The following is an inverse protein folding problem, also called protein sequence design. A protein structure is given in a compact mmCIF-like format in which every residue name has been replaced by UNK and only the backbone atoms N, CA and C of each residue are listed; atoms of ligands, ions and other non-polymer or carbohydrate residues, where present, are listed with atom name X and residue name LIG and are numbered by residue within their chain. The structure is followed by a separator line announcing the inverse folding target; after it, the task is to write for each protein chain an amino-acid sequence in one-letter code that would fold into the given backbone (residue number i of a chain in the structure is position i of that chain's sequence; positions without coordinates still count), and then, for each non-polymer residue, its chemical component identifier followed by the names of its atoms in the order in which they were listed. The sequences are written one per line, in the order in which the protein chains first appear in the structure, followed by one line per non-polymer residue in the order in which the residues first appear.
data_IF_995140840649
#
_entry.id   IF_995140840649
#
_cell.length_a   1.000
_cell.length_b   1.000
_cell.length_c   1.000
_cell.angle_alpha   90.00
_cell.angle_beta   90.00
_cell.angle_gamma   90.00
#
_symmetry.space_group_name_H-M   'P 1'
#
loop_
_entity.id
_entity.type
_entity.pdbx_description
1 polymer ?
#
# COMPACT_ATOMS: atom_id res chain seq x y z
N UNK A 1 -15.05 -9.47 50.74
CA UNK A 1 -14.79 -8.72 49.85
C UNK A 1 -14.94 -9.59 48.53
N UNK A 2 -15.98 -10.23 48.24
CA UNK A 2 -16.40 -11.33 47.54
C UNK A 2 -17.12 -10.89 45.94
N UNK A 3 -16.87 -9.88 45.76
CA UNK A 3 -18.26 -9.42 44.40
C UNK A 3 -17.15 -9.60 42.78
N UNK A 4 -16.07 -10.36 42.96
CA UNK A 4 -15.22 -10.74 41.43
C UNK A 4 -15.80 -11.58 40.75
N UNK A 5 -16.71 -12.73 41.02
CA UNK A 5 -17.02 -14.11 40.19
C UNK A 5 -18.15 -13.66 39.28
N UNK A 6 -18.97 -12.77 39.99
CA UNK A 6 -20.44 -12.98 38.99
C UNK A 6 -20.06 -11.75 38.09
N UNK A 7 -19.01 -10.74 37.72
CA UNK A 7 -18.61 -9.71 36.78
C UNK A 7 -18.02 -10.31 36.12
N UNK A 8 -17.10 -11.49 36.37
CA UNK A 8 -16.39 -12.05 35.51
C UNK A 8 -17.62 -12.85 34.34
N UNK A 9 -18.57 -13.81 34.80
CA UNK A 9 -19.22 -14.29 34.07
C UNK A 9 -20.23 -13.58 33.27
N UNK A 10 -20.44 -12.16 34.18
CA UNK A 10 -21.88 -11.65 33.19
C UNK A 10 -20.62 -10.76 32.24
N UNK A 11 -19.87 -10.29 32.63
CA UNK A 11 -18.94 -9.88 30.87
C UNK A 11 -18.25 -11.25 30.54
N UNK A 12 -18.27 -12.18 30.53
CA UNK A 12 -18.09 -13.38 28.95
C UNK A 12 -19.37 -13.89 28.88
N UNK A 13 -20.90 -14.03 29.48
CA UNK A 13 -21.80 -13.86 28.37
C UNK A 13 -22.27 -12.61 27.56
N UNK A 14 -21.99 -11.57 28.08
CA UNK A 14 -22.20 -10.53 26.89
C UNK A 14 -20.82 -10.33 25.57
N UNK A 15 -19.85 -10.38 25.69
CA UNK A 15 -18.61 -11.11 24.84
C UNK A 15 -19.12 -12.26 23.80
N UNK A 16 -19.84 -13.04 24.28
CA UNK A 16 -20.47 -14.30 23.88
C UNK A 16 -22.01 -14.06 22.63
N UNK A 17 -22.58 -13.34 23.55
CA UNK A 17 -23.56 -12.79 23.00
C UNK A 17 -23.47 -12.14 21.64
N UNK A 18 -22.55 -11.17 21.70
CA UNK A 18 -22.11 -10.10 21.32
C UNK A 18 -21.85 -10.39 19.67
N UNK A 19 -20.37 -11.76 20.51
CA UNK A 19 -20.08 -12.29 19.20
C UNK A 19 -21.06 -13.19 18.58
N UNK A 20 -21.95 -13.62 18.81
CA UNK A 20 -22.91 -14.27 17.77
C UNK A 20 -23.94 -13.81 17.57
N UNK A 21 -24.12 -12.00 17.65
CA UNK A 21 -25.15 -11.44 17.47
C UNK A 21 -24.76 -10.81 15.82
N UNK A 22 -23.36 -10.74 16.51
CA UNK A 22 -21.89 -10.65 14.83
C UNK A 22 -21.71 -11.40 13.57
N UNK A 23 -21.42 -12.82 14.10
CA UNK A 23 -22.17 -13.70 13.02
C UNK A 23 -23.38 -13.98 12.70
N UNK A 24 -24.40 -13.72 13.33
CA UNK A 24 -25.47 -13.57 12.74
C UNK A 24 -25.82 -12.59 11.91
N UNK A 25 -25.50 -11.36 12.23
CA UNK A 25 -25.71 -9.94 11.22
C UNK A 25 -24.92 -10.87 9.70
N UNK A 26 -23.31 -11.03 10.27
CA UNK A 26 -22.80 -10.97 9.06
C UNK A 26 -23.21 -12.34 7.66
N UNK A 27 -23.51 -13.17 8.53
CA UNK A 27 -23.72 -14.64 7.93
C UNK A 27 -24.73 -14.52 6.60
N UNK A 28 -23.89 -15.29 5.62
CA UNK A 28 -24.97 -15.02 4.05
C UNK A 28 -24.68 -16.56 3.49
N UNK A 29 -25.56 -17.32 3.08
CA UNK A 29 -25.18 -18.23 2.23
C UNK A 29 -24.90 -18.64 1.07
N UNK A 30 -24.30 -19.79 1.08
CA UNK A 30 -23.08 -19.73 -0.25
C UNK A 30 -23.83 -19.43 -1.30
N UNK A 31 -23.58 -19.36 -2.63
CA UNK A 31 -24.30 -18.88 -3.82
C UNK A 31 -23.80 -20.08 -4.71
N UNK A 32 -24.77 -20.71 -5.21
CA UNK A 32 -24.45 -21.87 -6.43
C UNK A 32 -23.32 -21.54 -7.33
N UNK A 33 -22.53 -22.19 -7.60
CA UNK A 33 -21.38 -21.82 -8.72
C UNK A 33 -22.63 -22.26 -10.13
N UNK A 34 -21.44 -20.88 -11.26
CA UNK A 34 -22.16 -20.87 -12.36
C UNK A 34 -21.06 -21.55 -13.44
N UNK A 35 -21.74 -21.84 -14.54
CA UNK A 35 -20.95 -21.90 -15.48
C UNK A 35 -20.27 -20.71 -15.97
N UNK A 36 -18.79 -20.81 -16.29
CA UNK A 36 -17.73 -19.74 -16.35
C UNK A 36 -18.64 -18.74 -18.04
N UNK A 37 -18.84 -17.60 -17.73
CA UNK A 37 -19.41 -16.87 -18.52
C UNK A 37 -18.24 -16.98 -20.23
N UNK A 38 -18.65 -17.16 -21.08
CA UNK A 38 -17.93 -16.84 -22.34
C UNK A 38 -16.96 -15.86 -22.53
N UNK A 39 -15.88 -15.69 -22.24
CA UNK A 39 -15.10 -14.84 -22.81
C UNK A 39 -15.33 -13.65 -23.39
N UNK A 40 -15.94 -13.53 -24.46
CA UNK A 40 -16.94 -13.44 -25.85
C UNK A 40 -18.16 -12.90 -25.01
N UNK A 41 -19.15 -12.96 -24.06
CA UNK A 41 -20.04 -12.37 -23.97
C UNK A 41 -19.44 -11.10 -23.24
N UNK A 42 -18.26 -10.64 -23.09
CA UNK A 42 -18.19 -9.13 -22.52
C UNK A 42 -17.57 -8.35 -23.78
N UNK A 43 -18.35 -7.30 -23.86
CA UNK A 43 -17.76 -6.79 -24.70
C UNK A 43 -16.62 -6.18 -24.76
N UNK A 44 -15.77 -5.12 -25.55
CA UNK A 44 -14.33 -4.28 -25.48
C UNK A 44 -14.45 -3.46 -24.44
N UNK A 45 -15.31 -2.37 -24.63
CA UNK A 45 -15.98 -1.28 -23.80
C UNK A 45 -15.76 -1.51 -22.42
N UNK A 46 -16.88 -2.45 -21.99
CA UNK A 46 -16.70 -3.21 -20.72
C UNK A 46 -15.51 -3.28 -20.39
N UNK A 47 -14.75 -4.37 -20.91
CA UNK A 47 -13.36 -5.23 -21.12
C UNK A 47 -12.29 -4.09 -20.80
N UNK A 48 -12.07 -2.72 -21.55
CA UNK A 48 -11.57 -1.92 -21.22
C UNK A 48 -11.81 -0.98 -20.07
N UNK A 49 -12.75 -0.62 -19.89
CA UNK A 49 -13.25 -0.11 -18.22
C UNK A 49 -12.96 -1.09 -17.21
N UNK A 50 -12.98 -2.33 -17.27
CA UNK A 50 -12.52 -2.98 -16.62
C UNK A 50 -10.95 -2.91 -15.92
N UNK A 51 -10.31 -2.81 -16.99
CA UNK A 51 -8.73 -2.89 -17.16
C UNK A 51 -8.29 -1.65 -16.21
N UNK A 52 -9.21 -0.59 -16.15
CA UNK A 52 -8.91 1.01 -15.86
C UNK A 52 -9.37 0.61 -14.25
N UNK A 53 -10.13 -0.28 -13.83
CA UNK A 53 -10.90 -0.42 -12.85
C UNK A 53 -9.79 -1.64 -12.10
N UNK A 54 -8.73 -2.18 -13.00
CA UNK A 54 -8.51 -3.31 -11.81
C UNK A 54 -6.43 -2.76 -11.62
N UNK A 55 -6.52 -1.66 -12.35
CA UNK A 55 -5.34 -1.02 -12.43
C UNK A 55 -5.50 -0.24 -10.96
N UNK A 56 -6.44 0.97 -11.30
CA UNK A 56 -6.57 1.45 -10.46
C UNK A 56 -7.23 0.87 -8.57
N UNK A 57 -7.57 -0.38 -8.80
CA UNK A 57 -7.19 -1.17 -7.57
C UNK A 57 -6.06 -2.01 -7.28
N UNK A 58 -5.13 -1.29 -7.89
CA UNK A 58 -3.51 -2.72 -8.02
C UNK A 58 -4.07 -4.16 -7.50
N UNK A 59 -5.20 -4.63 -8.55
CA UNK A 59 -5.18 -5.88 -7.93
C UNK A 59 -3.99 -7.13 -8.36
N UNK A 60 -3.25 -6.27 -9.30
CA UNK A 60 -2.30 -7.37 -9.98
C UNK A 60 -1.17 -7.31 -8.98
N UNK A 61 -1.21 -6.59 -8.00
CA UNK A 61 0.22 -6.31 -6.91
C UNK A 61 0.01 -7.29 -6.07
N UNK A 62 -0.98 -7.08 -5.36
CA UNK A 62 -2.05 -8.22 -4.87
C UNK A 62 -1.76 -9.62 -5.00
N UNK A 63 -2.64 -10.04 -6.33
CA UNK A 63 -3.25 -11.52 -6.77
C UNK A 63 -2.20 -11.42 -7.61
N UNK A 64 -0.74 -11.38 -7.55
CA UNK A 64 0.90 -12.19 -8.40
C UNK A 64 2.08 -12.55 -7.41
N UNK A 65 2.39 -13.69 -7.29
CA UNK A 65 3.28 -14.13 -6.82
C UNK A 65 4.53 -13.66 -7.27
N UNK A 66 5.82 -13.88 -6.58
CA UNK A 66 7.10 -13.51 -7.39
C UNK A 66 7.37 -14.39 -8.13
N UNK A 67 7.22 -14.18 -9.42
CA UNK A 67 7.65 -15.12 -10.84
C UNK A 67 6.49 -15.66 -10.96
N UNK A 68 5.13 -15.67 -10.75
CA UNK A 68 3.94 -16.48 -10.44
C UNK A 68 3.20 -16.19 -12.58
N UNK A 69 2.38 -16.17 -12.03
CA UNK A 69 1.58 -15.94 -13.66
C UNK A 69 0.58 -14.29 -12.74
N UNK A 70 -0.20 -13.90 -13.91
CA UNK A 70 -0.73 -12.57 -13.36
C UNK A 70 -2.34 -12.99 -12.80
N UNK A 71 -2.31 -12.22 -11.40
CA UNK A 71 -3.77 -12.71 -11.12
C UNK A 71 -4.15 -14.14 -10.07
N UNK A 72 -2.66 -15.14 -10.86
CA UNK A 72 -2.74 -16.34 -10.05
C UNK A 72 -3.18 -16.99 -8.46
N UNK A 73 -3.12 -15.43 -7.83
CA UNK A 73 -2.72 -15.51 -6.21
C UNK A 73 -1.26 -15.50 -5.58
N UNK A 74 -1.59 -16.47 -4.77
CA UNK A 74 0.15 -16.95 -3.93
C UNK A 74 0.98 -16.02 -3.21
N UNK A 75 0.69 -14.45 -3.77
CA UNK A 75 1.68 -13.76 -2.82
C UNK A 75 1.38 -13.88 -1.50
N UNK A 76 2.67 -13.99 -0.57
CA UNK A 76 2.90 -13.92 0.98
C UNK A 76 2.60 -12.49 1.24
N UNK A 77 1.22 -12.18 2.19
CA UNK A 77 1.47 -10.88 2.91
C UNK A 77 1.69 -11.07 4.37
N UNK A 78 2.93 -10.57 4.50
CA UNK A 78 3.65 -10.40 6.18
C UNK A 78 2.49 -9.74 6.75
N UNK A 79 2.21 -9.72 8.11
CA UNK A 79 1.59 -9.16 8.76
C UNK A 79 1.79 -9.68 10.62
N UNK A 80 1.91 -8.33 11.24
CA UNK A 80 2.00 -8.91 12.49
C UNK A 80 0.95 -10.20 13.04
N UNK A 81 -0.04 -10.77 12.70
CA UNK A 81 -0.58 -11.75 13.28
C UNK A 81 -0.20 -13.00 12.32
N UNK A 82 0.74 -13.02 11.59
CA UNK A 82 1.11 -14.34 10.58
C UNK A 82 0.90 -13.45 9.20
N UNK A 83 0.90 -14.93 8.27
CA UNK A 83 0.95 -14.70 6.77
C UNK A 83 -0.39 -15.24 6.07
N UNK A 84 -0.81 -14.42 5.34
CA UNK A 84 -1.71 -14.54 4.36
C UNK A 84 -1.37 -14.72 3.21
N UNK A 85 -2.01 -15.04 1.82
CA UNK A 85 -1.85 -15.51 0.94
C UNK A 85 -3.17 -14.90 0.28
N UNK A 86 -2.64 -14.52 -0.88
CA UNK A 86 -3.34 -14.14 -1.80
C UNK A 86 -4.35 -14.97 -2.83
N UNK A 87 -5.48 -14.85 -3.30
CA UNK A 87 -6.05 -15.90 -3.97
C UNK A 87 -5.93 -15.56 -5.26
N UNK A 88 -6.01 -16.87 -6.37
CA UNK A 88 -6.06 -16.81 -7.11
C UNK A 88 -7.84 -16.01 -7.92
N UNK A 89 -7.56 -15.09 -9.10
CA UNK A 89 -8.77 -14.17 -9.39
C UNK A 89 -8.76 -14.94 -11.11
N UNK A 90 -7.88 -15.20 -11.59
CA UNK A 90 -8.28 -15.82 -12.57
C UNK A 90 -9.97 -16.39 -13.08
N UNK A 91 -9.97 -16.75 -14.59
CA UNK A 91 -11.42 -17.26 -14.99
C UNK A 91 -11.09 -18.70 -14.25
N UNK A 92 -10.18 -19.41 -14.18
CA UNK A 92 -10.01 -21.01 -13.61
C UNK A 92 -11.22 -21.60 -12.92
N UNK A 93 -11.60 -22.46 -13.19
CA UNK A 93 -12.94 -23.02 -12.55
C UNK A 93 -12.71 -23.85 -11.54
N UNK A 94 -11.89 -23.97 -11.30
CA UNK A 94 -10.91 -24.90 -10.25
C UNK A 94 -10.17 -23.97 -8.52
N UNK A 95 -9.65 -23.30 -9.06
CA UNK A 95 -8.73 -22.77 -8.20
C UNK A 95 -9.14 -20.89 -8.19
N UNK A 96 -9.49 -20.35 -9.11
CA UNK A 96 -9.90 -18.84 -9.48
C UNK A 96 -11.94 -18.73 -8.58
N UNK A 97 -12.15 -17.61 -10.22
CA UNK A 97 -13.35 -17.08 -9.84
C UNK A 97 -14.04 -17.72 -10.98
N UNK A 98 -13.60 -18.53 -11.68
CA UNK A 98 -14.63 -19.02 -13.20
C UNK A 98 -16.14 -19.80 -12.89
N UNK A 99 -16.24 -20.21 -11.91
CA UNK A 99 -17.80 -20.27 -11.15
C UNK A 99 -18.34 -19.48 -10.49
N UNK A 100 -17.42 -18.25 -10.18
CA UNK A 100 -18.34 -16.70 -9.36
C UNK A 100 -19.27 -15.93 -10.46
N UNK A 101 -20.39 -15.73 -9.97
CA UNK A 101 -21.32 -15.21 -10.77
C UNK A 101 -20.98 -13.71 -9.87
N UNK A 102 -21.70 -12.72 -10.97
CA UNK A 102 -21.16 -11.50 -10.94
C UNK A 102 -21.78 -10.79 -8.98
N UNK A 103 -23.24 -11.53 -8.84
CA UNK A 103 -23.30 -11.69 -7.75
C UNK A 103 -22.25 -12.01 -6.29
N UNK A 104 -21.62 -12.79 -6.81
CA UNK A 104 -20.49 -13.61 -5.79
C UNK A 104 -19.27 -12.16 -5.89
N UNK A 105 -18.95 -12.52 -6.69
CA UNK A 105 -18.01 -11.28 -7.13
C UNK A 105 -18.53 -9.81 -6.34
N UNK A 106 -19.33 -8.97 -6.73
CA UNK A 106 -19.89 -8.29 -5.83
C UNK A 106 -20.30 -8.45 -4.43
N UNK A 107 -20.55 -9.33 -3.83
CA UNK A 107 -20.62 -9.69 -2.41
C UNK A 107 -18.90 -10.07 -1.94
N UNK A 108 -18.13 -10.72 -2.45
CA UNK A 108 -16.49 -10.40 -2.08
C UNK A 108 -16.30 -8.99 -1.70
N UNK A 109 -16.57 -7.94 -2.85
CA UNK A 109 -15.71 -6.95 -3.16
C UNK A 109 -16.55 -5.98 -2.31
N UNK A 110 -18.01 -6.05 -2.05
CA UNK A 110 -18.43 -5.29 -1.40
C UNK A 110 -18.70 -5.14 0.07
N UNK A 111 -18.01 -6.47 0.88
CA UNK A 111 -18.95 -7.10 2.24
C UNK A 111 -18.14 -8.16 2.50
N UNK A 112 -16.93 -8.29 2.25
CA UNK A 112 -15.60 -9.40 2.42
C UNK A 112 -16.26 -10.25 2.52
N UNK A 113 -17.35 -11.00 1.89
CA UNK A 113 -17.72 -12.40 1.70
C UNK A 113 -17.66 -13.22 0.21
N UNK A 114 -17.14 -14.54 0.41
CA UNK A 114 -16.50 -15.35 -0.57
C UNK A 114 -17.88 -15.79 -0.91
N UNK A 115 -17.97 -16.47 -1.95
CA UNK A 115 -19.03 -17.47 -2.85
C UNK A 115 -19.55 -18.78 -2.02
N UNK A 116 -19.10 -19.01 -0.84
CA UNK A 116 -19.08 -20.18 0.22
C UNK A 116 -20.06 -19.78 0.95
N UNK A 117 -19.59 -18.54 1.15
CA UNK A 117 -20.25 -17.60 2.28
C UNK A 117 -18.97 -17.45 3.64
N UNK A 118 -17.55 -17.61 3.45
CA UNK A 118 -16.82 -17.41 4.63
C UNK A 118 -16.59 -16.03 4.75
N UNK A 119 -15.86 -15.36 5.47
CA UNK A 119 -15.83 -13.98 5.10
C UNK A 119 -13.81 -13.95 5.31
N UNK A 120 -13.55 -12.93 4.49
CA UNK A 120 -12.13 -12.73 3.97
C UNK A 120 -12.10 -11.63 4.85
N UNK A 121 -9.83 -11.84 4.86
CA UNK A 121 -9.57 -10.96 5.83
C UNK A 121 -9.43 -10.01 5.16
N UNK A 122 -9.09 -8.51 5.78
CA UNK A 122 -9.15 -7.18 5.67
C UNK A 122 -7.82 -6.70 4.98
N UNK A 123 -6.89 -7.97 4.80
CA UNK A 123 -6.14 -7.58 4.04
C UNK A 123 -6.27 -7.42 2.66
N UNK A 124 -8.04 -7.81 1.78
CA UNK A 124 -8.42 -7.62 0.98
C UNK A 124 -9.25 -6.46 0.97
N UNK A 125 -8.83 -5.51 1.11
CA UNK A 125 -9.36 -3.81 1.26
C UNK A 125 -11.05 -3.58 0.96
N UNK A 126 -11.66 -4.60 1.24
CA UNK A 126 -13.38 -4.48 1.19
C UNK A 126 -13.93 -3.54 1.69
N UNK A 127 -12.96 -3.20 2.95
CA UNK A 127 -13.82 -1.71 3.55
C UNK A 127 -14.16 -0.17 2.32
N UNK A 128 -12.89 -0.31 1.81
CA UNK A 128 -12.99 0.38 0.32
C UNK A 128 -12.90 0.29 -0.65
N UNK A 129 -13.28 -0.92 -1.34
CA UNK A 129 -13.68 -1.31 -2.18
C UNK A 129 -15.07 -1.70 -2.21
N UNK A 130 -15.97 -1.76 -0.89
CA UNK A 130 -17.43 -1.46 -0.98
C UNK A 130 -17.80 0.10 -1.51
N UNK A 131 -17.58 0.97 -1.49
CA UNK A 131 -17.41 2.34 -2.15
C UNK A 131 -17.47 2.64 -3.76
N UNK A 132 -17.04 1.45 -4.48
CA UNK A 132 -17.31 1.28 -5.96
C UNK A 132 -18.43 1.42 -6.53
N UNK A 133 -18.60 1.96 -7.30
CA UNK A 133 -20.20 1.78 -8.62
C UNK A 133 -20.38 0.33 -8.60
N UNK A 134 -21.72 0.08 -8.63
CA UNK A 134 -21.70 -1.15 -9.91
C UNK A 134 -21.24 -1.64 -10.68
N UNK A 135 -21.54 -0.25 -11.88
CA UNK A 135 -19.98 -0.33 -13.18
C UNK A 135 -19.18 -0.55 -12.94
N UNK A 136 -18.72 -0.47 -11.63
CA UNK A 136 -16.45 -0.45 -12.01
C UNK A 136 -16.86 -2.16 -11.25
N UNK A 137 -17.85 -2.65 -10.60
CA UNK A 137 -17.19 -4.10 -9.82
C UNK A 137 -17.35 -4.92 -11.11
N UNK A 138 -18.56 -4.42 -11.69
CA UNK A 138 -19.23 -5.71 -12.99
C UNK A 138 -17.71 -5.25 -14.45
N UNK A 139 -17.40 -4.01 -14.56
CA UNK A 139 -16.70 -3.91 -15.59
C UNK A 139 -15.06 -4.53 -15.06
N UNK A 140 -14.78 -4.81 -13.87
CA UNK A 140 -13.72 -5.49 -13.11
C UNK A 140 -13.88 -6.91 -13.52
N UNK A 141 -15.50 -7.04 -12.98
CA UNK A 141 -15.19 -9.13 -13.16
C UNK A 141 -15.20 -9.11 -14.56
N UNK A 142 -16.06 -8.49 -15.45
CA UNK A 142 -15.76 -8.71 -16.79
C UNK A 142 -14.17 -8.98 -17.73
N UNK A 143 -13.29 -8.08 -16.90
CA UNK A 143 -12.01 -7.88 -17.30
C UNK A 143 -11.09 -9.24 -16.91
N UNK A 144 -11.20 -9.92 -15.26
CA UNK A 144 -10.90 -10.69 -14.87
C UNK A 144 -11.23 -11.85 -15.42
N UNK A 145 -12.59 -11.96 -15.47
CA UNK A 145 -13.16 -13.26 -16.43
C UNK A 145 -13.31 -13.41 -17.80
N UNK A 146 -12.02 -12.59 -18.51
CA UNK A 146 -11.11 -12.53 -19.62
C UNK A 146 -9.86 -12.70 -19.54
N UNK A 147 -9.72 -12.75 -18.35
CA UNK A 147 -8.26 -13.45 -17.81
C UNK A 147 -7.58 -14.82 -18.66
N UNK A 148 -6.33 -14.81 -18.56
CA UNK A 148 -5.85 -16.29 -18.71
C UNK A 148 -6.09 -17.35 -18.01
N UNK A 149 -7.09 -18.31 -17.98
CA UNK A 149 -7.47 -19.34 -16.62
C UNK A 149 -6.20 -19.77 -16.16
N UNK A 150 -5.34 -19.70 -15.16
CA UNK A 150 -4.28 -20.53 -14.13
C UNK A 150 -5.06 -21.14 -13.22
N UNK A 151 -4.58 -22.76 -13.00
CA UNK A 151 -5.12 -23.48 -12.34
C UNK A 151 -3.82 -23.39 -11.49
N UNK A 152 -3.87 -22.70 -10.00
CA UNK A 152 -3.15 -22.62 -9.35
C UNK A 152 -3.52 -22.27 -7.75
N UNK A 153 -3.25 -23.11 -6.87
CA UNK A 153 -3.94 -23.13 -5.39
C UNK A 153 -2.93 -22.44 -4.07
N UNK A 154 -3.53 -20.98 -4.28
CA UNK A 154 -2.60 -20.42 -3.42
C UNK A 154 -2.49 -21.10 -2.03
N UNK A 155 -1.47 -20.94 -1.60
CA UNK A 155 -0.99 -21.44 -0.05
C UNK A 155 -1.66 -21.06 1.07
N UNK A 156 -2.09 -21.67 2.35
CA UNK A 156 -3.16 -21.97 3.36
C UNK A 156 -2.78 -20.73 4.42
N UNK A 157 -3.15 -19.90 4.82
CA UNK A 157 -3.03 -18.59 5.71
C UNK A 157 -2.74 -19.40 6.34
N UNK A 158 -1.56 -18.87 7.56
CA UNK A 158 -0.93 -19.06 8.28
C UNK A 158 -0.74 -18.07 9.58
N UNK A 159 -1.84 -17.92 9.75
CA UNK A 159 -2.02 -16.97 11.18
C UNK A 159 -2.30 -17.76 12.61
N UNK A 160 -1.66 -16.81 14.07
CA UNK A 160 -1.71 -17.42 15.22
C UNK A 160 -2.96 -17.15 16.24
N UNK A 161 -3.56 -18.31 16.45
CA UNK A 161 -4.71 -18.36 17.27
C UNK A 161 -4.56 -17.14 18.28
N UNK A 162 -5.75 -17.04 18.24
CA UNK A 162 -7.29 -17.68 17.33
C UNK A 162 -7.34 -16.56 16.95
N UNK A 163 -6.57 -15.82 15.41
CA UNK A 163 -6.76 -14.91 14.34
C UNK A 163 -6.75 -16.07 13.44
N UNK A 164 -6.67 -17.10 13.67
CA UNK A 164 -7.20 -18.09 12.49
C UNK A 164 -8.70 -18.53 12.39
N UNK A 165 -9.61 -18.41 13.56
CA UNK A 165 -10.75 -18.36 13.71
C UNK A 165 -11.94 -17.20 13.06
N UNK A 166 -12.10 -17.62 11.58
CA UNK A 166 -12.77 -17.03 10.51
C UNK A 166 -14.16 -16.19 11.36
N UNK A 167 -14.49 -16.53 12.00
CA UNK A 167 -16.07 -16.43 13.31
C UNK A 167 -15.88 -14.70 13.55
N UNK A 168 -14.52 -14.79 14.27
CA UNK A 168 -14.10 -13.38 15.00
C UNK A 168 -14.10 -12.43 13.84
N UNK A 169 -13.77 -12.34 12.78
CA UNK A 169 -13.73 -11.60 11.41
C UNK A 169 -15.58 -10.83 11.43
N UNK A 170 -16.33 -11.37 12.16
CA UNK A 170 -17.73 -10.76 12.03
C UNK A 170 -17.67 -10.16 12.95
N UNK A 171 -17.08 -9.84 13.97
CA UNK A 171 -16.86 -8.59 14.92
C UNK A 171 -16.51 -7.39 14.62
N UNK A 172 -14.98 -7.73 13.68
CA UNK A 172 -14.31 -6.61 12.76
C UNK A 172 -15.16 -5.82 11.88
N UNK A 173 -15.85 -7.06 11.16
CA UNK A 173 -16.39 -6.08 9.86
C UNK A 173 -17.86 -5.46 10.69
N UNK A 174 -18.45 -5.85 11.49
CA UNK A 174 -19.43 -5.05 12.14
C UNK A 174 -18.62 -3.16 12.37
N UNK A 175 -17.60 -3.39 13.05
CA UNK A 175 -16.92 -2.24 13.53
C UNK A 175 -15.87 -1.32 12.51
N UNK A 176 -15.41 -1.72 11.41
CA UNK A 176 -15.00 -1.31 10.07
C UNK A 176 -15.63 -1.32 9.19
N UNK A 177 -16.41 -2.18 8.63
CA UNK A 177 -17.47 -2.34 7.56
C UNK A 177 -18.26 -1.55 7.27
N UNK A 178 -18.39 -0.11 6.36
CA UNK A 178 -19.62 0.43 6.22
C UNK A 178 -19.80 0.49 4.89
N UNK A 179 -21.24 -0.73 4.66
CA UNK A 179 -21.42 -0.42 3.19
C UNK A 179 -21.92 0.02 2.24
N UNK A 180 -21.50 0.38 1.29
CA UNK A 180 -21.98 0.80 0.01
C UNK A 180 -21.51 2.05 -0.58
N UNK A 181 -21.41 2.50 -2.53
CA UNK A 181 -21.08 3.24 -2.93
C UNK A 181 -21.15 4.35 -2.39
N UNK A 182 -19.88 5.41 -2.62
CA UNK A 182 -19.79 6.55 -1.84
C UNK A 182 -20.56 7.56 -2.70
N UNK A 183 -21.62 8.22 -2.08
CA UNK A 183 -22.20 9.56 -2.48
C UNK A 183 -21.56 10.57 -2.91
N UNK A 184 -21.75 11.51 -3.90
CA UNK A 184 -21.48 12.39 -4.19
C UNK A 184 -21.74 14.02 -3.28
N UNK A 185 -20.27 14.63 -3.04
CA UNK A 185 -20.73 15.36 -2.34
C UNK A 185 -20.88 16.36 -3.07
N UNK A 186 -22.48 16.99 -2.97
CA UNK A 186 -23.04 18.20 -3.48
C UNK A 186 -22.40 20.02 -3.51
N UNK A 187 -21.67 20.01 -2.81
CA UNK A 187 -20.89 21.05 -2.32
C UNK A 187 -19.47 21.21 -2.72
N UNK A 188 -19.19 19.98 -3.53
CA UNK A 188 -17.41 19.84 -4.07
C UNK A 188 -18.05 19.82 -5.60
N UNK A 189 -16.97 20.00 -6.79
CA UNK A 189 -16.92 19.86 -8.37
C UNK A 189 -16.59 18.62 -8.19
N UNK A 190 -16.97 18.02 -9.84
CA UNK A 190 -16.79 16.41 -10.12
C UNK A 190 -15.04 16.13 -10.39
N UNK A 191 -14.38 16.45 -10.39
CA UNK A 191 -12.81 16.17 -10.07
C UNK A 191 -12.87 15.84 -8.69
N UNK A 192 -12.99 16.76 -7.61
CA UNK A 192 -12.96 16.64 -6.36
C UNK A 192 -13.49 15.00 -5.76
N UNK A 193 -14.54 15.20 -6.59
CA UNK A 193 -15.65 13.79 -6.43
C UNK A 193 -15.07 12.94 -6.83
N UNK A 194 -14.48 12.26 -7.94
CA UNK A 194 -13.71 11.57 -8.46
C UNK A 194 -12.33 11.44 -8.09
N UNK A 195 -12.08 12.28 -7.42
CA UNK A 195 -10.25 12.14 -6.84
C UNK A 195 -10.82 11.34 -5.22
N UNK A 196 -11.80 11.52 -4.63
CA UNK A 196 -12.33 10.87 -3.20
C UNK A 196 -12.77 9.82 -3.33
N UNK A 197 -13.28 9.44 -4.41
CA UNK A 197 -13.72 8.13 -4.73
C UNK A 197 -12.57 7.10 -4.99
N UNK A 198 -11.54 7.59 -5.89
CA UNK A 198 -10.63 7.02 -6.25
C UNK A 198 -9.53 6.32 -5.10
N UNK A 199 -8.86 7.59 -4.10
CA UNK A 199 -8.67 7.65 -2.69
C UNK A 199 -8.90 7.09 -1.53
N UNK A 200 -10.29 7.00 -1.71
CA UNK A 200 -10.96 6.79 -0.27
C UNK A 200 -11.42 5.01 -0.86
N UNK A 201 -11.79 4.65 -2.11
CA UNK A 201 -12.49 3.96 -3.12
C UNK A 201 -11.71 2.56 -3.58
N UNK A 202 -11.34 3.00 -4.85
CA UNK A 202 -10.78 1.90 -6.04
C UNK A 202 -9.00 1.45 -5.20
N UNK A 203 -8.30 3.19 -4.98
CA UNK A 203 -6.66 2.98 -5.20
C UNK A 203 -6.65 2.57 -3.41
N UNK A 204 -7.64 2.90 -2.89
CA UNK A 204 -7.76 2.49 -1.54
C UNK A 204 -6.66 2.97 -0.40
N UNK A 205 -6.21 4.29 -0.80
CA UNK A 205 -5.07 4.96 -0.10
C UNK A 205 -4.46 4.78 1.26
N UNK A 206 -6.18 4.87 2.32
CA UNK A 206 -5.72 4.87 3.71
C UNK A 206 -5.34 3.64 4.08
N UNK A 207 -5.05 2.25 3.11
CA UNK A 207 -5.15 0.93 3.95
C UNK A 207 -3.46 1.10 3.80
N UNK A 208 -2.67 1.94 3.12
CA UNK A 208 -1.20 2.01 3.69
C UNK A 208 -0.68 3.31 4.25
N UNK A 209 -1.41 4.45 3.74
CA UNK A 209 -1.40 5.97 4.28
C UNK A 209 -1.89 6.25 5.62
N UNK A 210 -2.55 5.17 6.41
CA UNK A 210 -3.21 5.44 7.92
C UNK A 210 -2.47 4.33 8.62
N UNK A 211 -2.45 4.80 10.05
CA UNK A 211 -1.96 3.93 10.92
C UNK A 211 -3.02 2.97 11.45
N UNK A 212 -2.69 1.87 11.58
CA UNK A 212 -3.38 0.56 12.05
C UNK A 212 -3.65 0.44 14.20
N UNK A 213 -4.66 0.16 14.05
CA UNK A 213 -5.24 0.08 15.66
C UNK A 213 -4.58 -1.53 16.22
N UNK A 214 -4.73 -1.90 16.87
CA UNK A 214 -4.15 -3.21 17.38
C UNK A 214 -4.86 -4.31 17.48
N UNK A 215 -5.86 -3.89 16.55
CA UNK A 215 -6.92 -5.28 15.73
C UNK A 215 -6.88 -4.94 14.40
N UNK A 216 -5.89 -4.49 13.61
CA UNK A 216 -5.61 -4.15 12.41
C UNK A 216 -6.48 -3.21 11.14
N UNK A 217 -7.65 -2.61 12.14
CA UNK A 217 -8.13 -2.00 11.54
C UNK A 217 -7.70 0.15 11.41
N UNK A 218 -8.47 0.45 10.90
CA UNK A 218 -7.52 1.73 10.30
C UNK A 218 -7.94 2.35 11.91
N UNK A 219 -6.84 3.44 11.89
CA UNK A 219 -7.14 4.32 13.47
C UNK A 219 -7.95 5.69 12.91
N UNK A 220 -9.04 5.25 13.97
CA UNK A 220 -10.11 6.45 13.97
C UNK A 220 -9.58 7.52 13.77
N UNK A 221 -9.82 8.85 13.34
CA UNK A 221 -9.84 10.02 13.37
C UNK A 221 -8.21 10.51 12.81
N UNK A 222 -7.62 9.27 12.83
CA UNK A 222 -6.15 9.29 12.14
C UNK A 222 -6.36 8.90 10.34
N UNK A 223 -7.09 9.20 9.64
CA UNK A 223 -6.96 9.29 8.17
C UNK A 223 -5.46 9.97 7.82
N UNK A 224 -4.93 9.37 6.74
CA UNK A 224 -3.73 9.51 6.04
C UNK A 224 -2.97 10.25 6.81
N UNK A 225 -2.57 9.83 7.98
CA UNK A 225 -1.32 10.43 8.84
C UNK A 225 -0.40 9.09 8.43
N UNK A 226 -0.26 8.63 7.69
CA UNK A 226 1.09 7.69 7.04
C UNK A 226 1.12 6.36 7.99
N UNK A 227 2.05 5.49 7.58
CA UNK A 227 1.48 4.17 7.68
C UNK A 227 2.84 3.54 7.97
N UNK A 228 3.15 1.69 8.43
CA UNK A 228 3.75 0.95 8.03
C UNK A 228 3.38 0.14 6.86
N UNK A 229 3.69 0.20 5.90
CA UNK A 229 3.13 -0.87 5.04
C UNK A 229 4.40 -2.07 4.56
N UNK A 230 4.45 -3.46 4.77
CA UNK A 230 5.78 -4.34 4.42
C UNK A 230 7.02 -3.78 4.40
N UNK A 231 7.21 -3.11 5.99
CA UNK A 231 8.11 -2.39 6.19
C UNK A 231 9.15 -1.49 6.22
N UNK A 232 8.25 -0.56 4.89
CA UNK A 232 8.32 0.21 4.79
C UNK A 232 7.41 1.51 5.54
N UNK A 233 7.95 3.15 5.61
CA UNK A 233 6.93 4.00 5.82
C UNK A 233 6.15 4.49 5.00
N UNK A 234 5.40 4.44 4.96
CA UNK A 234 3.75 5.59 4.09
C UNK A 234 3.80 6.84 4.82
N UNK A 235 4.19 8.00 4.05
CA UNK A 235 4.15 8.91 4.31
C UNK A 235 2.83 9.87 4.56
N UNK A 236 2.64 10.75 5.54
CA UNK A 236 1.67 11.26 5.80
C UNK A 236 0.78 11.65 4.48
N UNK A 237 -0.75 11.36 3.75
CA UNK A 237 -0.79 12.17 2.54
C UNK A 237 -1.24 13.52 3.15
N UNK A 238 -1.73 13.72 4.27
CA UNK A 238 -2.65 15.25 4.92
C UNK A 238 -1.61 16.01 5.61
N UNK A 239 -0.31 15.76 5.24
CA UNK A 239 0.51 16.79 5.73
C UNK A 239 2.05 16.65 4.44
N UNK A 240 1.46 17.20 3.21
CA UNK A 240 2.66 16.96 2.37
C UNK A 240 2.71 18.57 2.02
N UNK A 241 2.86 19.71 2.64
CA UNK A 241 3.16 20.86 2.67
C UNK A 241 4.97 20.92 4.09
N UNK A 242 4.64 19.94 4.38
CA UNK A 242 5.70 19.95 5.59
C UNK A 242 7.06 19.45 4.70
N UNK A 243 7.29 18.86 3.61
CA UNK A 243 8.25 18.65 2.64
C UNK A 243 9.13 19.56 2.53
N UNK A 244 10.70 19.69 2.30
CA UNK A 244 11.38 20.31 2.27
C UNK A 244 10.98 21.70 0.94
N UNK A 245 10.52 20.85 -0.16
CA UNK A 245 9.69 21.53 -0.82
C UNK A 245 8.18 21.30 -1.38
N UNK A 246 7.15 22.37 -0.90
CA UNK A 246 5.83 21.67 -0.73
C UNK A 246 5.44 20.94 -1.87
N UNK A 247 5.00 20.25 -2.18
CA UNK A 247 4.18 19.60 -2.64
C UNK A 247 3.11 20.37 -4.19
N UNK A 248 2.90 19.88 -5.27
CA UNK A 248 2.53 20.74 -6.22
C UNK A 248 1.72 19.40 -6.69
N UNK A 249 0.24 20.56 -7.28
CA UNK A 249 -0.65 18.96 -8.07
C UNK A 249 -0.12 18.51 -9.15
N UNK A 250 1.33 19.25 -10.15
CA UNK A 250 1.92 19.06 -10.94
C UNK A 250 3.09 18.01 -10.31
N UNK A 251 3.71 18.30 -9.62
CA UNK A 251 4.52 17.18 -8.92
C UNK A 251 3.32 16.03 -8.28
N UNK A 252 2.83 15.67 -7.94
CA UNK A 252 2.05 15.12 -7.10
C UNK A 252 1.66 13.91 -8.79
N UNK A 253 0.93 14.45 -10.24
CA UNK A 253 0.48 14.10 -11.18
C UNK A 253 1.66 13.50 -12.01
N UNK A 254 2.92 13.80 -11.45
CA UNK A 254 4.04 13.38 -12.26
C UNK A 254 4.66 12.34 -11.60
N UNK A 255 4.71 12.32 -10.24
CA UNK A 255 4.87 11.08 -9.14
C UNK A 255 4.43 10.19 -9.46
N UNK A 256 2.90 9.95 -8.89
CA UNK A 256 1.97 8.72 -9.45
C UNK A 256 1.79 8.37 -11.05
N UNK A 257 2.53 9.17 -11.59
CA UNK A 257 2.62 8.65 -13.44
C UNK A 257 3.44 7.76 -13.64
N UNK A 258 4.79 8.07 -12.72
CA UNK A 258 6.14 7.58 -13.18
C UNK A 258 7.49 7.17 -12.28
N UNK A 259 6.62 7.68 -11.28
CA UNK A 259 7.23 6.76 -9.79
C UNK A 259 8.74 8.14 -9.31
N UNK A 260 8.41 9.46 -9.61
CA UNK A 260 9.26 10.54 -9.07
C UNK A 260 8.96 11.37 -9.60
N UNK A 261 9.22 12.43 -8.39
CA UNK A 261 9.38 13.94 -8.47
C UNK A 261 10.67 14.66 -8.25
N UNK A 262 11.42 15.44 -9.41
CA UNK A 262 12.99 15.82 -8.77
C UNK A 262 12.72 16.46 -7.23
N UNK A 263 11.97 17.03 -7.01
CA UNK A 263 11.55 17.70 -5.98
C UNK A 263 10.98 17.30 -4.59
N UNK A 264 11.09 15.33 -4.66
CA UNK A 264 10.51 15.22 -3.59
C UNK A 264 10.67 13.69 -3.61
N UNK A 265 11.74 12.87 -4.51
CA UNK A 265 12.15 11.54 -4.49
C UNK A 265 11.45 10.43 -5.66
N UNK A 266 11.66 9.55 -5.63
CA UNK A 266 11.02 8.29 -6.37
C UNK A 266 10.18 7.06 -5.47
N UNK A 267 9.92 6.40 -6.38
CA UNK A 267 8.84 5.38 -5.58
C UNK A 267 9.63 4.24 -5.79
N UNK A 268 10.03 3.72 -4.33
CA UNK A 268 10.49 2.24 -3.72
C UNK A 268 9.15 1.42 -2.87
N UNK A 269 10.11 0.08 -2.78
CA UNK A 269 8.94 -0.71 -2.04
C UNK A 269 7.45 -0.99 -2.81
N UNK A 270 6.68 -0.96 -2.05
CA UNK A 270 5.07 -1.05 -2.09
C UNK A 270 4.18 0.20 -3.32
N UNK A 271 5.21 1.33 -2.72
CA UNK A 271 4.46 2.14 -3.77
C UNK A 271 4.76 2.25 -5.02
N UNK A 272 6.57 1.48 -5.63
CA UNK A 272 6.42 1.17 -6.85
C UNK A 272 5.47 1.09 -8.10
N UNK A 273 4.95 -0.41 -7.52
CA UNK A 273 4.14 -0.92 -8.82
C UNK A 273 3.00 -0.32 -8.73
N UNK A 274 2.39 0.76 -7.77
CA UNK A 274 1.38 1.76 -7.60
C UNK A 274 1.51 2.36 -8.51
N UNK A 275 3.03 3.10 -8.39
CA UNK A 275 2.94 4.31 -9.75
C UNK A 275 2.83 3.53 -11.26
N UNK A 276 3.46 2.54 -10.86
CA UNK A 276 3.22 1.78 -12.09
C UNK A 276 2.04 1.68 -12.96
N UNK A 277 1.31 0.96 -12.16
CA UNK A 277 -0.40 0.84 -12.17
C UNK A 277 -1.45 1.92 -12.58
N UNK A 278 -1.38 3.35 -11.84
CA UNK A 278 -1.43 4.51 -12.12
C UNK A 278 -1.00 5.21 -13.53
N UNK A 279 0.37 4.91 -13.58
CA UNK A 279 0.65 4.94 -14.92
C UNK A 279 0.13 4.51 -16.30
N UNK A 280 -0.26 3.76 -16.49
CA UNK A 280 -1.38 3.21 -17.34
C UNK A 280 -2.72 3.62 -17.50
N UNK A 281 -3.50 4.21 -16.21
CA UNK A 281 -4.74 4.77 -16.28
C UNK A 281 -4.87 6.22 -16.99
N UNK A 282 -6.19 6.48 -17.40
CA UNK A 282 -5.81 7.98 -17.96
C UNK A 282 -5.55 9.04 -17.25
N UNK A 283 -5.24 10.25 -17.48
CA UNK A 283 -3.88 10.90 -16.53
C UNK A 283 -5.27 11.81 -15.95
N UNK A 284 -6.48 12.19 -15.93
CA UNK A 284 -7.35 12.71 -15.89
C UNK A 284 -8.07 12.05 -14.20
N UNK A 285 -7.70 10.64 -14.28
CA UNK A 285 -8.25 10.26 -12.92
C UNK A 285 -7.16 10.56 -11.94
N UNK A 286 -5.76 10.48 -12.77
CA UNK A 286 -4.49 10.93 -11.58
C UNK A 286 -4.45 12.78 -10.83
N UNK A 287 -5.02 13.07 -11.89
CA UNK A 287 -5.34 14.77 -11.61
C UNK A 287 -6.22 14.87 -10.72
N UNK A 288 -7.22 14.00 -10.71
CA UNK A 288 -8.21 13.72 -9.35
C UNK A 288 -8.32 13.40 -8.06
N UNK A 289 -6.60 12.76 -8.34
CA UNK A 289 -6.35 12.04 -7.08
C UNK A 289 -5.69 12.93 -6.33
N UNK A 290 -4.90 13.74 -7.12
CA UNK A 290 -3.85 14.91 -6.57
C UNK A 290 -4.57 16.01 -6.50
N UNK A 291 -5.70 16.36 -6.84
CA UNK A 291 -6.65 17.31 -6.47
C UNK A 291 -6.96 17.24 -5.13
N UNK A 292 -7.86 15.82 -4.95
CA UNK A 292 -8.14 15.65 -3.45
C UNK A 292 -7.08 15.67 -2.72
N UNK A 293 -6.40 14.73 -2.84
CA UNK A 293 -5.18 14.33 -1.42
C UNK A 293 -4.76 16.19 -1.19
N UNK A 294 -4.24 17.01 -2.53
CA UNK A 294 -4.28 18.71 -1.77
C UNK A 294 -5.55 19.42 -1.03
N UNK A 295 -6.26 18.74 -1.32
CA UNK A 295 -7.66 19.61 -0.38
C UNK A 295 -7.52 18.60 0.86
N UNK A 296 -7.03 17.53 1.43
CA UNK A 296 -7.29 17.20 2.81
C UNK A 296 -5.81 17.84 3.57
N UNK A 297 -5.20 18.28 3.16
CA UNK A 297 -3.95 18.58 4.09
C UNK A 297 -4.41 19.50 5.16
N UNK A 298 -3.65 19.05 6.41
CA UNK A 298 -3.74 19.89 7.56
C UNK A 298 -2.99 20.94 7.96
N UNK A 299 -3.16 21.77 8.40
CA UNK A 299 -1.93 23.19 8.80
C UNK A 299 -0.76 22.84 9.35
N UNK A 300 0.17 23.20 8.83
CA UNK A 300 1.64 22.89 9.16
C UNK A 300 2.25 23.76 9.89
N UNK A 301 2.81 23.65 11.05
CA UNK A 301 3.82 24.85 11.48
C UNK A 301 4.86 24.63 10.13
N UNK A 302 5.09 25.97 10.21
CA UNK A 302 6.72 26.06 9.45
C UNK A 302 7.60 25.90 9.56
N UNK A 303 8.53 24.65 9.14
CA UNK A 303 9.65 24.42 9.57
C UNK A 303 10.44 25.12 9.34
N UNK A 304 10.95 24.75 11.10
CA UNK A 304 12.02 26.00 11.70
C UNK A 304 13.57 25.20 10.73
N UNK A 305 14.01 25.62 10.47
CA UNK A 305 15.22 25.24 9.72
C UNK A 305 16.52 25.44 10.65
N UNK A 306 16.79 25.06 11.24
CA UNK A 306 18.38 25.14 12.60
C UNK A 306 19.05 24.42 11.79
N UNK A 307 20.04 25.03 10.63
CA UNK A 307 21.41 24.78 10.17
C UNK A 307 22.24 24.81 10.83
N UNK A 308 22.92 23.43 11.58
CA UNK A 308 23.51 23.28 13.03
C UNK A 308 25.23 23.10 11.77
N UNK A 309 25.64 23.79 11.01
CA UNK A 309 27.09 23.59 10.50
C UNK A 309 28.10 22.75 11.35
N UNK A 310 27.67 21.57 11.66
CA UNK A 310 28.57 20.78 12.49
C UNK A 310 29.71 19.57 11.40
N UNK A 311 30.84 19.99 12.31
CA UNK A 311 32.03 18.76 11.93
C UNK A 311 30.95 17.25 11.24
N UNK A 312 31.52 16.63 10.16
CA UNK A 312 31.12 15.44 9.89
C UNK A 312 31.45 14.09 11.19
N UNK A 313 30.54 14.07 11.98
CA UNK A 313 30.85 12.46 12.72
C UNK A 313 31.88 11.47 12.20
N UNK A 314 32.31 10.85 12.66
CA UNK A 314 33.54 9.39 11.97
C UNK A 314 32.70 8.77 11.19
N UNK A 315 31.31 8.20 11.50
CA UNK A 315 30.53 7.49 11.07
C UNK A 315 30.25 8.50 9.57
N UNK A 316 30.20 9.47 9.37
CA UNK A 316 29.48 10.24 8.41
C UNK A 316 31.07 10.12 7.49
N UNK A 317 32.49 10.49 8.03
CA UNK A 317 33.81 10.53 7.47
C UNK A 317 33.84 8.99 6.79
N UNK A 318 33.38 7.92 7.20
CA UNK A 318 33.13 6.53 7.03
C UNK A 318 32.27 6.41 5.70
N UNK A 319 31.25 7.02 5.67
CA UNK A 319 30.03 6.86 4.90
C UNK A 319 30.23 7.67 3.76
N UNK A 320 31.37 9.01 3.74
CA UNK A 320 31.54 9.36 2.82
C UNK A 320 32.51 9.00 1.57
N UNK A 321 33.31 7.76 2.39
CA UNK A 321 34.15 7.43 1.26
C UNK A 321 33.28 6.31 1.07
N UNK A 322 32.61 5.16 1.58
CA UNK A 322 32.01 4.09 0.32
C UNK A 322 31.06 5.06 -0.23
N UNK A 323 30.34 6.06 0.04
CA UNK A 323 29.15 7.15 -0.93
C UNK A 323 29.99 7.34 -2.37
N UNK A 324 31.61 7.60 -2.11
CA UNK A 324 32.22 8.21 -3.21
C UNK A 324 32.21 6.51 -4.56
N UNK A 325 33.05 5.08 -3.38
CA UNK A 325 32.92 4.77 -4.33
C UNK A 325 31.94 3.81 -4.47
N UNK A 326 30.45 3.58 -4.41
CA UNK A 326 29.01 3.73 -4.90
C UNK A 326 28.17 4.10 -5.48
N UNK A 327 28.33 5.29 -4.65
CA UNK A 327 26.90 6.21 -5.13
C UNK A 327 26.92 7.56 -6.48
N UNK A 328 28.64 8.18 -5.94
CA UNK A 328 29.03 9.35 -6.10
C UNK A 328 28.61 9.16 -8.03
N UNK A 329 28.77 8.33 -8.44
CA UNK A 329 28.74 8.25 -10.09
C UNK A 329 27.31 8.28 -10.26
N UNK A 330 26.16 8.53 -9.68
CA UNK A 330 24.97 8.72 -9.76
C UNK A 330 24.61 9.83 -9.22
N UNK A 331 24.77 9.89 -7.74
CA UNK A 331 24.13 10.69 -6.63
C UNK A 331 25.26 12.46 -6.35
N UNK A 332 26.58 12.66 -6.53
CA UNK A 332 27.32 13.05 -6.72
C UNK A 332 26.76 14.49 -7.24
N UNK A 333 27.50 15.66 -6.45
CA UNK A 333 27.17 16.96 -7.15
C UNK A 333 26.76 17.13 -8.83
N UNK A 334 28.35 16.17 -9.33
CA UNK A 334 27.62 16.67 -10.90
C UNK A 334 27.10 15.25 -11.45
N UNK A 335 26.74 14.66 -10.60
CA UNK A 335 26.32 13.29 -11.25
C UNK A 335 24.87 13.62 -12.22
N UNK A 336 24.22 12.48 -12.76
CA UNK A 336 22.68 12.29 -13.62
C UNK A 336 21.68 12.45 -12.78
N UNK A 337 21.93 12.03 -11.45
CA UNK A 337 20.34 12.41 -10.94
C UNK A 337 20.37 13.79 -9.95
N UNK A 338 21.72 14.52 -10.49
CA UNK A 338 21.54 16.15 -9.84
C UNK A 338 21.03 17.07 -11.09
N UNK A 339 22.18 16.32 -12.19
CA UNK A 339 21.76 17.00 -13.04
C UNK A 339 21.10 17.50 -14.69
N UNK A 340 20.72 16.21 -14.70
CA UNK A 340 19.76 15.74 -15.72
C UNK A 340 17.95 15.82 -15.55
N UNK A 341 17.48 16.82 -15.68
CA UNK A 341 16.16 16.74 -16.18
C UNK A 341 15.19 16.10 -14.97
N UNK A 342 13.82 15.82 -14.87
CA UNK A 342 13.68 15.06 -13.50
C UNK A 342 13.73 14.32 -12.88
N UNK A 343 15.09 14.48 -12.98
CA UNK A 343 15.17 13.12 -11.70
C UNK A 343 15.36 13.53 -9.92
N UNK A 344 15.05 12.70 -9.30
CA UNK A 344 15.05 13.22 -8.30
C UNK A 344 16.07 13.06 -7.22
N UNK A 345 16.63 14.03 -6.82
CA UNK A 345 17.80 14.60 -5.88
C UNK A 345 18.01 13.92 -4.40
N UNK A 346 19.14 13.62 -4.06
CA UNK A 346 18.95 13.33 -2.63
C UNK A 346 18.45 14.28 -1.52
N UNK A 347 18.59 15.49 -2.11
CA UNK A 347 19.24 16.66 -0.99
C UNK A 347 17.13 17.25 -0.92
N UNK A 348 16.46 16.70 -1.92
CA UNK A 348 14.70 16.93 -1.67
C UNK A 348 14.10 15.68 -1.71
N UNK A 349 14.92 14.76 -1.59
CA UNK A 349 13.79 13.11 -1.36
C UNK A 349 13.74 13.08 -0.03
N UNK A 350 12.22 12.65 0.44
CA UNK A 350 11.62 12.52 1.28
C UNK A 350 12.29 11.77 2.28
N UNK A 351 12.54 10.25 1.69
CA UNK A 351 13.21 9.36 2.12
C UNK A 351 14.30 9.92 3.42
N UNK A 352 15.48 10.72 2.61
CA UNK A 352 16.52 11.53 3.07
C UNK A 352 16.16 12.83 4.26
N UNK A 353 15.11 13.65 4.22
CA UNK A 353 14.23 14.12 4.75
C UNK A 353 13.30 13.87 5.88
N UNK A 354 12.91 12.40 5.91
CA UNK A 354 11.57 12.05 6.96
C UNK A 354 12.38 11.68 8.17
N UNK A 355 11.73 11.88 9.04
CA UNK A 355 11.81 11.70 10.56
C UNK A 355 13.01 10.54 10.98
N UNK A 356 12.68 9.35 10.46
CA UNK A 356 13.54 7.90 10.84
C UNK A 356 14.72 7.67 9.14
N UNK A 357 15.50 6.82 9.67
CA UNK A 357 16.14 7.29 8.50
C UNK A 357 15.83 5.56 7.55
N UNK A 358 14.07 4.82 8.37
CA UNK A 358 13.53 3.54 7.72
C UNK A 358 13.69 3.41 6.30
N UNK A 359 13.09 4.14 5.36
CA UNK A 359 13.10 4.49 3.76
C UNK A 359 14.83 4.36 3.35
N UNK A 360 15.10 5.47 4.04
CA UNK A 360 16.43 5.80 3.04
C UNK A 360 17.12 4.18 3.30
N UNK A 361 17.57 3.66 4.27
CA UNK A 361 17.96 1.94 4.63
C UNK A 361 17.34 1.32 3.88
N UNK A 362 16.31 1.32 3.50
CA UNK A 362 15.22 0.25 3.09
C UNK A 362 15.80 0.45 1.31
N UNK A 363 15.45 1.65 0.80
CA UNK A 363 16.42 1.74 -0.62
C UNK A 363 17.92 1.67 -0.86
N UNK A 364 18.64 2.05 0.09
CA UNK A 364 19.75 1.18 0.24
C UNK A 364 19.90 -0.33 -0.09
N UNK A 365 19.24 -0.98 0.74
CA UNK A 365 19.09 -2.45 0.97
C UNK A 365 18.95 -3.34 -0.32
N UNK A 366 17.76 -2.81 -0.56
CA UNK A 366 16.39 -3.17 -1.69
C UNK A 366 16.77 -2.41 -2.73
N UNK A 367 17.25 -1.25 -3.12
CA UNK A 367 17.76 -0.92 -4.43
C UNK A 367 16.30 -0.67 -4.99
N UNK A 368 16.02 -0.27 -6.53
CA UNK A 368 14.98 0.05 -6.90
C UNK A 368 15.59 -1.01 -8.59
N UNK A 369 14.66 -2.13 -8.38
CA UNK A 369 14.78 -3.09 -9.50
C UNK A 369 14.50 -2.38 -10.69
N UNK A 370 15.02 -2.79 -11.92
CA UNK A 370 14.75 -2.70 -13.17
C UNK A 370 13.83 -3.90 -13.68
N UNK A 371 12.67 -3.23 -13.91
CA UNK A 371 11.67 -4.39 -14.38
C UNK A 371 11.03 -4.26 -15.98
N UNK A 372 12.58 -3.94 -16.86
CA UNK A 372 12.21 -3.67 -18.39
C UNK A 372 11.84 -2.71 -18.79
N UNK A 373 10.90 -2.68 -19.86
CA UNK A 373 10.74 -1.50 -20.11
C UNK A 373 10.64 -0.14 -19.59
N UNK A 374 10.84 -0.20 -18.29
CA UNK A 374 10.96 1.13 -17.48
C UNK A 374 11.78 1.79 -17.94
N UNK A 375 11.82 3.05 -18.23
CA UNK A 375 12.55 3.92 -18.87
C UNK A 375 13.47 4.24 -17.33
N UNK A 376 13.36 4.22 -16.22
CA UNK A 376 13.33 5.22 -15.58
C UNK A 376 13.47 4.72 -13.85
N UNK A 377 14.75 4.80 -13.09
CA UNK A 377 15.18 4.78 -11.31
C UNK A 377 15.75 3.33 -10.97
N UNK A 378 16.28 2.85 -12.31
CA UNK A 378 17.45 1.31 -11.60
C UNK A 378 18.03 2.23 -10.39
N UNK A 379 18.29 1.76 -8.97
CA UNK A 379 18.95 1.77 -7.83
C UNK A 379 19.66 0.50 -7.88
N UNK A 380 20.71 -0.04 -7.88
CA UNK A 380 21.19 -1.17 -7.26
C UNK A 380 20.86 -1.59 -6.07
N UNK A 381 20.57 -3.08 -5.26
CA UNK A 381 20.60 -2.99 -3.78
C UNK A 381 21.92 -3.33 -3.68
N UNK A 382 22.04 -2.46 -1.93
CA UNK A 382 23.35 -3.09 -1.38
C UNK A 382 23.56 -4.04 -0.49
N UNK A 383 22.37 -4.48 -0.27
CA UNK A 383 22.72 -5.32 0.98
C UNK A 383 23.50 -6.69 0.83
N UNK A 384 23.98 -7.10 -0.34
CA UNK A 384 25.28 -8.11 0.00
C UNK A 384 26.00 -7.11 -0.52
N UNK A 385 26.25 -6.19 -0.31
CA UNK A 385 27.63 -5.46 -0.87
C UNK A 385 28.27 -4.67 0.50
N UNK A 386 27.48 -3.98 1.01
CA UNK A 386 27.87 -3.66 2.63
C UNK A 386 27.46 -4.33 4.04
N UNK A 387 28.10 -4.24 4.84
CA UNK A 387 27.46 -4.41 6.35
C UNK A 387 26.83 -4.01 7.09
N UNK A 388 26.41 -4.19 8.47
CA UNK A 388 24.98 -3.13 8.88
C UNK A 388 25.95 -1.67 9.20
N UNK A 389 26.71 -1.57 9.84
CA UNK A 389 27.89 -0.76 9.95
C UNK A 389 28.14 -0.01 9.21
N UNK A 390 28.15 -0.54 7.24
CA UNK A 390 28.82 0.34 6.82
C UNK A 390 27.47 1.28 5.81
N UNK A 391 25.75 0.51 5.87
CA UNK A 391 24.98 1.02 5.31
C UNK A 391 24.63 2.29 6.42
N UNK A 392 24.77 2.09 7.94
CA UNK A 392 24.71 3.11 9.13
C UNK A 392 25.20 4.35 8.64
N UNK A 393 26.83 4.18 8.59
CA UNK A 393 27.58 5.48 7.94
C UNK A 393 27.43 6.09 6.84
N UNK A 394 26.74 4.90 5.70
CA UNK A 394 26.22 6.02 3.99
C UNK A 394 24.31 6.48 4.82
N UNK A 395 23.86 6.05 5.48
CA UNK A 395 22.82 6.63 5.52
C UNK A 395 23.39 7.82 6.43
N UNK A 396 23.91 7.89 7.22
CA UNK A 396 24.94 8.79 8.18
C UNK A 396 25.06 10.42 7.46
N UNK A 397 26.03 9.97 6.45
CA UNK A 397 26.73 10.52 5.63
C UNK A 397 25.81 11.36 4.62
N UNK A 398 24.91 10.67 4.14
CA UNK A 398 23.64 11.13 3.24
C UNK A 398 23.53 12.24 3.96
N UNK A 399 22.47 11.94 4.58
CA UNK A 399 22.09 12.64 5.86
C UNK A 399 22.67 13.88 6.02
N UNK A 400 23.45 13.86 6.48
CA UNK A 400 24.76 15.28 6.83
C UNK A 400 24.71 15.89 5.46
N UNK A 401 25.14 15.40 4.31
CA UNK A 401 25.21 15.92 3.12
C UNK A 401 24.81 16.09 2.39
N UNK A 402 23.17 15.72 2.53
CA UNK A 402 22.11 16.46 1.50
C UNK A 402 21.11 16.99 2.25
N UNK A 403 20.67 16.18 3.44
CA UNK A 403 19.85 17.29 3.89
C UNK A 403 19.90 17.91 4.92
N UNK A 404 19.01 19.35 5.43
CA UNK A 404 19.34 20.59 6.49
C UNK A 404 18.39 20.19 7.70
N UNK A 405 18.30 19.02 8.39
CA UNK A 405 17.80 18.38 9.07
C UNK A 405 18.75 17.65 9.99
N UNK A 406 18.60 17.66 11.09
CA UNK A 406 19.31 17.16 12.41
C UNK A 406 19.58 15.53 12.07
N UNK A 407 21.01 14.86 12.39
CA UNK A 407 20.96 13.63 12.31
C UNK A 407 20.07 12.38 12.59
N UNK A 408 19.89 11.68 12.01
CA UNK A 408 19.35 10.73 12.49
C UNK A 408 19.77 9.88 14.12
N UNK A 409 19.39 9.79 14.98
CA UNK A 409 18.95 8.82 15.96
C UNK A 409 19.65 7.16 15.37
N UNK A 410 20.40 6.68 16.06
CA UNK A 410 20.01 4.49 16.25
C UNK A 410 20.00 4.31 14.90
N UNK A 411 20.84 4.86 14.39
CA UNK A 411 21.00 4.81 12.79
C UNK A 411 21.43 3.24 12.81
N UNK A 412 22.49 2.58 13.14
CA UNK A 412 22.60 1.13 13.27
C UNK A 412 21.89 0.06 13.85
N UNK A 413 20.95 0.56 14.81
CA UNK A 413 19.83 -0.52 15.29
C UNK A 413 18.86 -0.46 14.12
N UNK A 414 18.30 0.53 13.97
CA UNK A 414 17.82 0.41 12.46
C UNK A 414 17.75 -0.28 11.19
N UNK A 415 19.31 0.01 10.82
CA UNK A 415 19.81 -0.94 10.12
C UNK A 415 19.73 -2.47 10.22
N UNK A 416 19.70 -2.90 11.57
CA UNK A 416 19.73 -4.18 11.56
C UNK A 416 18.40 -4.49 11.74
N UNK A 417 17.49 -3.87 12.50
CA UNK A 417 15.91 -3.95 12.51
C UNK A 417 15.34 -4.46 11.39
N UNK A 418 15.90 -3.50 10.08
CA UNK A 418 15.48 -3.46 8.87
C UNK A 418 16.16 -4.85 8.06
N UNK A 419 17.01 -5.00 8.16
CA UNK A 419 17.55 -6.61 7.57
C UNK A 419 17.01 -7.58 8.06
N UNK A 420 16.29 -7.59 9.41
CA UNK A 420 15.60 -8.72 10.06
C UNK A 420 14.29 -8.65 9.50
N UNK A 421 13.49 -7.67 9.67
CA UNK A 421 12.39 -7.65 9.02
C UNK A 421 12.43 -8.19 7.27
N UNK A 422 13.09 -7.85 6.80
CA UNK A 422 13.73 -7.79 5.49
C UNK A 422 13.96 -9.52 5.23
N UNK A 423 14.48 -9.94 5.50
CA UNK A 423 14.88 -11.86 5.49
C UNK A 423 13.98 -12.30 6.49
N UNK A 424 13.05 -11.71 6.96
CA UNK A 424 11.63 -12.49 7.38
C UNK A 424 10.63 -12.50 6.40
N UNK A 425 10.55 -12.02 5.57
CA UNK A 425 9.83 -12.22 4.02
C UNK A 425 10.21 -12.82 3.11
#
# INVERSE_FOLDING_TARGET
MTLKPRLLWGGGVVVVAMLIAAVALMWKPAIAPIDAPPAASFDAQTRLAGARVVALGDCIVCHTAKGGRPFAGGLPLATPFGTIYSTNITPDVETGIGNWSLEAFTRAVRYGVARDGHLLYPAFPYIHFTRMSDGDISAAYAYLMTREPVKDTAPANRLIFPLNFRPLLAFWNVLFLHPGPQAADASKDAQWNRGRLLVDGLGHCASCHSPLNVIGGEKSGHAFDGGIVDGWTAPALNALGGAPKPWTQAHLVTYLRTGRASEHGAAAGPMLPVTRDLGTVPEEDVQAIAAYILSIQKPQAAAVNTASGTALSREAQSGAVLFAASCAQCHGPQAPMQSIGERPTLGFSTAVNADTPRNAIQMILGGIDWHGEDTLNYMPAFSQVYDDQQIADLASYIRATYSQKEPWKDVDQMVAKVRKENDAR
#
